data_IF_118542893348
#
_entry.id   IF_118542893348
#
_cell.length_a   1.000
_cell.length_b   1.000
_cell.length_c   1.000
_cell.angle_alpha   90.00
_cell.angle_beta   90.00
_cell.angle_gamma   90.00
#
_symmetry.space_group_name_H-M   'P 1'
#
loop_
_entity.id
_entity.type
_entity.pdbx_description
1 polymer ?
#
# COMPACT_ATOMS: atom_id res chain seq x y z
N UNK A 1 5.60 0.78 -3.59
CA UNK A 1 4.99 0.02 -3.29
C UNK A 1 5.00 -1.65 -3.37
N UNK A 2 4.56 -2.54 -1.96
CA UNK A 2 4.63 -3.39 -1.76
C UNK A 2 2.90 -4.45 -2.09
N UNK A 3 2.40 -5.16 -2.52
CA UNK A 3 1.78 -6.34 -2.18
C UNK A 3 2.10 -7.71 -2.15
N UNK A 4 1.85 -8.20 -1.08
CA UNK A 4 1.78 -10.00 -1.35
C UNK A 4 0.45 -10.75 -1.91
N UNK A 5 0.28 -11.30 -2.58
CA UNK A 5 -1.00 -11.98 -2.95
C UNK A 5 -0.63 -13.59 -3.41
N UNK A 6 -1.55 -14.22 -3.25
CA UNK A 6 -1.47 -16.05 -3.73
C UNK A 6 -0.98 -16.51 -5.42
N UNK A 7 -0.69 -17.31 -5.59
CA UNK A 7 -0.61 -18.11 -6.88
C UNK A 7 -1.47 -17.71 -8.14
N UNK A 8 -2.76 -18.09 -7.81
CA UNK A 8 -3.87 -17.42 -8.49
C UNK A 8 -4.24 -16.27 -8.62
N UNK A 9 -3.41 -15.59 -7.47
CA UNK A 9 -3.70 -13.99 -8.29
C UNK A 9 -4.70 -13.31 -6.76
N UNK A 10 -5.17 -13.76 -5.84
CA UNK A 10 -5.60 -13.18 -4.69
C UNK A 10 -5.40 -12.32 -3.85
N UNK A 11 -5.67 -11.58 -2.89
CA UNK A 11 -5.26 -11.09 -1.57
C UNK A 11 -5.98 -11.32 -0.41
N UNK A 12 -7.11 -12.18 -0.92
CA UNK A 12 -7.93 -12.09 0.59
C UNK A 12 -8.76 -13.64 -0.35
N UNK A 13 -9.37 -14.50 0.53
CA UNK A 13 -10.76 -14.43 0.27
C UNK A 13 -11.97 -13.74 -0.13
N UNK A 14 -13.03 -14.57 -0.80
CA UNK A 14 -14.03 -13.92 -1.30
C UNK A 14 -15.02 -13.58 -0.22
N UNK A 15 -14.67 -13.96 1.16
CA UNK A 15 -15.45 -13.36 2.51
C UNK A 15 -14.30 -11.93 3.07
N UNK A 16 -13.27 -11.57 2.47
CA UNK A 16 -12.05 -10.58 3.11
C UNK A 16 -11.04 -11.03 3.52
N UNK A 17 -11.20 -12.60 4.14
CA UNK A 17 -10.24 -13.60 4.78
C UNK A 17 -8.97 -12.96 4.03
N UNK A 18 -8.09 -12.13 4.77
CA UNK A 18 -6.63 -11.65 4.28
C UNK A 18 -5.33 -12.26 5.25
N UNK A 19 -5.74 -12.60 6.36
CA UNK A 19 -4.78 -12.84 7.28
C UNK A 19 -3.34 -14.13 6.91
N UNK A 20 -2.32 -13.75 6.96
CA UNK A 20 -1.26 -14.76 6.81
C UNK A 20 -1.48 -15.12 5.17
N UNK A 21 -1.86 -14.71 4.24
CA UNK A 21 -1.54 -14.97 2.65
C UNK A 21 0.47 -14.65 2.41
N UNK A 22 0.81 -14.09 2.99
CA UNK A 22 2.17 -14.00 2.92
C UNK A 22 2.94 -14.30 3.76
N UNK A 23 4.19 -15.02 3.86
CA UNK A 23 4.66 -15.65 5.29
C UNK A 23 5.56 -14.45 5.83
N UNK A 24 6.42 -15.15 7.43
CA UNK A 24 7.32 -14.15 7.86
C UNK A 24 8.21 -13.17 7.47
N UNK A 25 8.78 -13.99 6.39
CA UNK A 25 9.95 -13.34 5.90
C UNK A 25 9.42 -12.02 4.71
N UNK A 26 8.47 -12.44 4.54
CA UNK A 26 7.72 -11.34 3.55
C UNK A 26 7.99 -10.36 4.33
N UNK A 27 6.91 -10.52 5.80
CA UNK A 27 6.29 -9.35 6.60
C UNK A 27 7.33 -9.05 7.16
N UNK A 28 8.49 -9.49 7.67
CA UNK A 28 9.87 -9.06 8.02
C UNK A 28 10.37 -7.58 7.03
N UNK A 29 10.98 -8.06 5.74
CA UNK A 29 10.82 -7.29 4.46
C UNK A 29 9.73 -6.14 4.39
N UNK A 30 8.46 -6.19 4.70
CA UNK A 30 7.71 -4.76 4.72
C UNK A 30 7.64 -4.15 5.95
N UNK A 31 8.09 -4.77 6.81
CA UNK A 31 8.51 -3.72 8.34
C UNK A 31 9.87 -3.02 8.01
N UNK A 32 11.05 -3.65 7.12
CA UNK A 32 12.36 -3.08 6.45
C UNK A 32 12.21 -1.69 5.53
N UNK A 33 10.84 -1.92 4.32
CA UNK A 33 10.25 -1.10 3.63
C UNK A 33 9.60 -0.17 4.35
N UNK A 34 9.25 -0.37 5.49
CA UNK A 34 8.47 0.65 6.73
C UNK A 34 9.71 1.59 7.49
N UNK A 35 10.58 0.76 7.44
CA UNK A 35 11.79 1.47 8.49
C UNK A 35 12.13 2.26 7.25
N UNK A 36 12.36 2.23 6.06
CA UNK A 36 12.75 3.13 5.11
C UNK A 36 12.50 4.16 4.36
N UNK A 37 10.48 4.27 4.89
CA UNK A 37 10.17 5.21 4.07
C UNK A 37 9.90 6.26 5.14
N UNK A 38 9.54 7.61 4.91
CA UNK A 38 8.93 8.94 5.43
C UNK A 38 7.45 8.88 5.82
N UNK A 39 7.35 8.23 4.80
CA UNK A 39 5.59 7.85 5.02
C UNK A 39 4.99 6.55 4.26
N UNK A 40 3.89 5.91 5.23
CA UNK A 40 3.82 4.82 4.81
C UNK A 40 1.66 5.16 4.13
N UNK A 41 1.46 4.43 3.16
CA UNK A 41 0.49 5.22 2.90
C UNK A 41 -0.82 3.78 2.18
N UNK A 42 -1.93 3.96 2.64
CA UNK A 42 -2.93 2.95 2.93
C UNK A 42 -4.22 3.64 2.53
N UNK A 43 -5.46 2.82 1.76
CA UNK A 43 -6.70 3.35 1.63
C UNK A 43 -7.59 3.08 2.86
N UNK A 44 -8.65 3.95 2.74
CA UNK A 44 -9.72 3.53 4.50
C UNK A 44 -10.33 2.16 4.15
N UNK A 45 -10.55 1.20 2.72
CA UNK A 45 -10.52 0.14 2.83
C UNK A 45 -9.72 -0.86 3.80
N UNK A 46 -8.85 -0.61 3.64
CA UNK A 46 -7.61 -1.75 3.78
C UNK A 46 -7.56 -1.15 5.68
N UNK A 47 -7.75 -0.03 5.88
CA UNK A 47 -7.54 0.26 7.39
C UNK A 47 -8.88 -0.41 8.29
N UNK A 48 -10.06 0.22 7.43
CA UNK A 48 -11.40 -0.40 8.16
C UNK A 48 -11.53 -2.26 7.95
N UNK A 49 -10.39 -2.65 6.76
CA UNK A 49 -10.53 -4.30 6.93
C UNK A 49 -10.03 -4.99 7.92
N UNK A 50 -8.67 -4.73 8.07
CA UNK A 50 -7.32 -5.09 8.87
C UNK A 50 -6.93 -4.33 9.90
N UNK A 51 -7.39 -2.73 10.77
CA UNK A 51 -7.04 -2.12 11.28
C UNK A 51 -5.35 -2.42 11.39
N UNK A 52 -4.90 -2.06 10.79
CA UNK A 52 -3.26 -1.76 10.59
C UNK A 52 -2.47 -1.32 11.24
N UNK A 53 -1.78 -1.32 12.24
CA UNK A 53 -0.84 -0.38 13.07
C UNK A 53 0.38 0.36 11.78
N UNK A 54 0.39 0.00 11.13
CA UNK A 54 1.08 0.66 10.04
C UNK A 54 2.97 1.12 10.34
N UNK A 55 3.42 0.07 11.69
CA UNK A 55 4.47 0.88 12.40
C UNK A 55 5.74 -0.44 12.13
N UNK A 56 6.81 0.19 12.59
CA UNK A 56 7.89 -0.97 12.33
C UNK A 56 7.98 -1.94 13.82
N UNK A 57 8.04 -3.24 13.84
CA UNK A 57 8.06 -3.88 15.15
C UNK A 57 8.99 -5.26 14.81
N UNK A 58 9.19 -6.03 13.43
CA UNK A 58 9.77 -7.09 13.54
C UNK A 58 11.49 -6.67 12.95
N UNK A 59 11.83 -5.31 13.07
CA UNK A 59 12.56 -4.83 12.91
C UNK A 59 13.25 -3.70 13.51
N UNK A 60 14.79 -3.52 13.70
CA UNK A 60 15.30 -1.99 14.21
C UNK A 60 14.66 -1.00 13.22
N UNK A 61 14.30 0.19 12.98
CA UNK A 61 13.89 1.31 12.52
C UNK A 61 12.62 2.27 13.19
N UNK A 62 12.78 3.61 12.71
CA UNK A 62 11.79 4.76 13.13
C UNK A 62 10.52 3.94 12.57
N UNK A 63 9.58 4.58 12.50
CA UNK A 63 8.10 4.54 12.42
C UNK A 63 7.99 5.65 11.44
N UNK A 64 7.37 5.09 9.73
CA UNK A 64 7.17 6.50 9.19
C UNK A 64 5.68 7.38 9.58
N UNK A 65 5.43 8.21 9.20
CA UNK A 65 4.46 8.81 8.88
C UNK A 65 3.16 7.99 8.58
N UNK A 66 2.03 7.95 9.20
CA UNK A 66 0.91 6.89 8.60
C UNK A 66 0.27 7.95 7.84
N UNK A 67 -0.29 7.45 6.64
CA UNK A 67 -1.20 8.08 5.75
C UNK A 67 -2.48 7.33 5.53
N UNK A 68 -3.71 7.12 5.64
CA UNK A 68 -4.58 6.93 5.13
C UNK A 68 -5.66 7.86 3.86
N UNK A 69 -5.88 7.20 2.98
CA UNK A 69 -6.30 8.18 1.81
C UNK A 69 -8.18 7.50 2.20
N UNK A 70 -8.83 8.48 2.54
CA UNK A 70 -10.27 8.35 2.89
C UNK A 70 -11.48 9.30 1.86
N UNK A 71 -12.28 8.38 1.34
CA UNK A 71 -13.08 8.70 0.77
C UNK A 71 -14.42 9.61 1.45
N UNK A 72 -15.43 10.12 1.35
CA UNK A 72 -16.27 10.82 2.12
C UNK A 72 -16.59 10.01 3.24
N UNK A 73 -16.79 8.31 3.25
CA UNK A 73 -17.15 8.00 4.45
C UNK A 73 -16.24 8.44 5.57
N UNK A 74 -14.51 8.62 5.70
CA UNK A 74 -14.21 8.98 6.38
C UNK A 74 -13.38 8.00 6.94
N UNK A 75 -12.85 7.67 8.63
CA UNK A 75 -12.70 7.56 9.61
C UNK A 75 -12.86 7.63 10.94
N UNK A 76 -13.43 6.25 11.30
CA UNK A 76 -14.48 6.10 12.90
C UNK A 76 -13.63 7.07 13.96
N UNK A 77 -12.25 7.08 13.85
CA UNK A 77 -11.37 7.17 15.42
C UNK A 77 -11.21 5.88 16.14
N UNK A 78 -11.71 5.17 15.71
CA UNK A 78 -12.12 3.73 16.91
C UNK A 78 -10.82 3.10 16.07
N UNK A 79 -10.59 2.89 14.82
CA UNK A 79 -8.98 2.63 14.35
C UNK A 79 -7.79 2.77 15.24
N UNK A 80 -6.93 1.68 15.08
CA UNK A 80 -5.94 1.52 16.18
C UNK A 80 -4.86 2.95 15.89
N UNK A 81 -4.39 3.14 14.51
CA UNK A 81 -3.78 3.86 14.11
C UNK A 81 -4.14 5.66 14.85
N UNK A 82 -5.55 5.45 15.24
CA UNK A 82 -5.81 6.81 15.87
C UNK A 82 -5.83 6.80 17.19
N UNK A 83 -5.46 5.43 17.75
CA UNK A 83 -5.30 5.58 19.21
C UNK A 83 -4.40 4.88 19.36
N UNK A 84 -3.29 4.41 19.01
CA UNK A 84 -1.90 4.02 19.66
C UNK A 84 -0.92 5.03 19.84
N UNK A 85 -1.01 6.14 19.36
CA UNK A 85 -0.10 7.12 19.67
C UNK A 85 1.49 6.75 18.89
N UNK A 86 1.93 5.44 18.39
CA UNK A 86 2.99 4.57 18.13
C UNK A 86 3.65 5.47 17.43
N UNK A 87 2.81 6.37 16.03
CA UNK A 87 3.44 7.18 14.99
C UNK A 87 2.53 8.37 14.92
N UNK A 88 2.97 9.54 14.30
CA UNK A 88 1.96 10.40 13.10
C UNK A 88 1.27 10.00 12.51
N UNK A 89 -0.24 9.69 12.65
CA UNK A 89 -1.43 9.58 11.26
C UNK A 89 -2.12 10.71 10.82
N UNK A 90 -1.99 10.84 9.72
CA UNK A 90 -2.59 11.72 8.77
C UNK A 90 -3.64 11.43 7.81
N UNK A 91 -5.06 11.91 7.64
CA UNK A 91 -6.08 11.47 7.03
C UNK A 91 -5.74 12.71 5.67
N UNK A 92 -5.86 12.24 4.53
CA UNK A 92 -6.06 12.76 2.84
C UNK A 92 -7.27 12.04 2.49
N UNK A 93 -8.54 13.68 2.14
CA UNK A 93 -9.39 13.48 1.38
C UNK A 93 -10.93 14.54 1.45
N UNK A 94 -11.72 13.92 0.95
CA UNK A 94 -12.40 15.18 1.19
C UNK A 94 -13.61 14.82 2.38
N UNK A 95 -13.06 14.82 3.75
CA UNK A 95 -13.58 14.66 5.12
C UNK A 95 -13.47 15.83 5.36
N UNK A 96 -14.95 16.05 6.29
CA UNK A 96 -14.91 17.54 6.87
C UNK A 96 -14.52 17.43 8.59
N UNK A 97 -14.60 16.39 8.89
CA UNK A 97 -14.04 16.26 10.69
C UNK A 97 -12.94 15.53 10.52
N UNK A 98 -11.78 15.96 11.02
CA UNK A 98 -10.87 14.87 11.49
C UNK A 98 -11.23 14.25 12.74
N UNK A 99 -10.84 13.22 12.42
CA UNK A 99 -11.18 12.47 14.01
C UNK A 99 -10.00 12.21 15.04
N UNK A 100 -10.62 12.46 16.31
CA UNK A 100 -9.80 12.10 17.28
C UNK A 100 -8.29 11.52 17.05
N UNK A 101 -7.17 11.80 17.37
CA UNK A 101 -5.95 11.35 17.40
C UNK A 101 -5.09 10.52 16.03
N UNK A 102 -5.66 11.63 14.90
CA UNK A 102 -5.20 12.27 13.73
C UNK A 102 -4.28 13.43 13.87
N UNK A 103 -2.87 13.78 13.84
CA UNK A 103 -2.39 15.39 13.62
C UNK A 103 -2.42 15.96 12.62
N UNK A 104 -3.26 15.24 11.58
CA UNK A 104 -3.29 16.34 10.36
C UNK A 104 -4.41 15.87 8.81
N UNK A 105 -5.07 16.66 8.19
CA UNK A 105 -6.40 16.56 7.41
C UNK A 105 -5.58 17.32 6.51
N UNK A 106 -5.40 16.63 5.07
CA UNK A 106 -5.30 17.33 3.99
C UNK A 106 -6.77 17.27 3.27
N UNK A 107 -7.40 18.22 2.07
CA UNK A 107 -8.38 17.93 1.74
C UNK A 107 -7.81 17.93 0.28
N UNK A 108 -7.30 16.42 -0.52
CA UNK A 108 -6.98 16.14 -1.58
C UNK A 108 -7.89 15.05 -2.24
N UNK A 109 -8.28 15.26 -3.87
CA UNK A 109 -8.54 14.27 -3.82
C UNK A 109 -7.50 13.11 -4.46
N UNK A 110 -7.88 12.42 -3.28
CA UNK A 110 -7.83 10.73 -3.38
C UNK A 110 -7.75 9.90 -4.46
N UNK A 111 -8.54 9.83 -5.19
CA UNK A 111 -8.88 9.18 -6.62
C UNK A 111 -8.43 9.75 -7.91
N UNK A 112 -7.07 10.99 -7.66
CA UNK A 112 -6.06 11.49 -8.50
C UNK A 112 -4.64 10.89 -7.67
N UNK A 113 -4.04 9.82 -7.69
CA UNK A 113 -2.78 9.58 -7.35
C UNK A 113 -1.61 10.78 -7.18
N UNK A 114 -1.83 11.20 -8.59
CA UNK A 114 -0.94 12.86 -8.90
C UNK A 114 -0.88 13.99 -7.51
N UNK A 115 -2.33 14.32 -7.40
CA UNK A 115 -2.88 15.15 -6.47
C UNK A 115 -2.28 14.73 -5.41
N UNK A 116 -2.22 13.56 -4.76
CA UNK A 116 -1.63 12.56 -3.49
C UNK A 116 0.00 13.07 -3.49
N UNK A 117 0.30 12.36 -4.51
CA UNK A 117 1.45 12.49 -4.37
C UNK A 117 2.24 13.82 -4.22
N UNK A 118 1.69 14.93 -4.83
CA UNK A 118 2.18 16.24 -4.54
C UNK A 118 1.85 16.73 -3.60
N UNK A 119 0.23 16.39 -2.75
CA UNK A 119 0.35 16.82 -1.32
C UNK A 119 1.57 16.02 -0.32
N UNK A 120 2.23 14.71 -0.66
CA UNK A 120 3.12 14.25 -0.21
C UNK A 120 4.41 15.05 -0.37
N UNK A 121 5.09 15.34 -1.32
CA UNK A 121 5.75 15.57 -1.59
C UNK A 121 5.88 17.66 -0.82
N UNK A 122 5.15 18.10 -1.24
CA UNK A 122 4.97 19.54 -0.07
C UNK A 122 4.76 19.50 0.92
N UNK A 123 4.54 18.24 1.56
CA UNK A 123 4.24 18.04 3.09
C UNK A 123 6.58 17.54 3.48
N UNK A 124 7.34 17.58 2.86
CA UNK A 124 8.61 16.76 3.11
C UNK A 124 8.88 15.27 2.13
N UNK A 125 7.68 14.75 2.41
CA UNK A 125 8.19 13.02 2.25
C UNK A 125 8.54 12.64 0.84
N UNK A 126 9.84 12.17 0.71
CA UNK A 126 10.71 12.12 -0.36
C UNK A 126 10.45 10.40 -0.90
N UNK A 127 10.66 9.48 0.39
CA UNK A 127 10.23 8.08 0.35
C UNK A 127 9.04 7.72 0.68
N UNK A 128 8.36 7.48 -0.11
CA UNK A 128 6.63 7.09 0.27
C UNK A 128 6.45 5.49 -0.26
N UNK A 129 5.92 4.88 0.62
CA UNK A 129 5.45 3.14 0.95
C UNK A 129 4.06 3.65 0.53
N UNK A 130 3.51 3.00 -0.60
CA UNK A 130 2.11 2.47 -0.73
C UNK A 130 2.30 1.21 -0.03
N UNK A 131 1.17 0.82 0.84
CA UNK A 131 0.81 -0.47 1.28
C UNK A 131 -0.59 -0.82 1.19
N UNK A 132 -0.37 -1.79 0.63
CA UNK A 132 -2.05 -2.45 0.89
C UNK A 132 -3.35 -2.30 0.12
N UNK A 133 -4.03 -2.84 -0.24
CA UNK A 133 -5.62 -2.25 -1.06
C UNK A 133 -4.71 -2.39 -2.28
N UNK A 134 -5.33 -3.27 -2.96
CA UNK A 134 -5.27 -3.49 -4.31
C UNK A 134 -5.34 -2.75 -5.20
N UNK A 135 -6.93 -1.89 -4.72
CA UNK A 135 -6.54 -0.86 -5.78
C UNK A 135 -5.89 0.52 -5.23
N UNK A 136 -5.45 0.70 -4.63
CA UNK A 136 -4.69 2.19 -4.33
C UNK A 136 -3.37 1.28 -4.92
N UNK A 137 -2.97 0.50 -4.92
CA UNK A 137 -1.41 0.03 -5.67
C UNK A 137 -1.24 -0.05 -7.11
N UNK A 138 -2.66 -0.49 -7.35
CA UNK A 138 -3.32 -0.20 -8.82
C UNK A 138 -3.72 0.73 -9.57
N UNK A 139 -4.09 1.82 -9.13
CA UNK A 139 -4.28 3.28 -9.37
C UNK A 139 -2.96 3.97 -9.10
N UNK A 140 -1.96 3.84 -8.75
CA UNK A 140 -0.57 4.61 -7.86
C UNK A 140 -0.10 4.23 -9.63
N UNK A 141 0.08 2.72 -10.09
CA UNK A 141 0.84 1.72 -11.10
C UNK A 141 0.33 2.27 -12.04
N UNK A 142 -1.02 2.39 -12.21
CA UNK A 142 -1.79 3.01 -13.49
C UNK A 142 -1.43 4.26 -14.11
N UNK A 143 -1.29 5.21 -13.14
CA UNK A 143 -0.94 6.63 -13.03
C UNK A 143 0.43 6.75 -13.44
N UNK A 144 1.32 5.57 -13.49
CA UNK A 144 3.37 5.69 -13.31
C UNK A 144 3.83 6.43 -12.77
N UNK A 145 2.94 5.91 -11.52
CA UNK A 145 3.66 6.87 -9.91
C UNK A 145 4.27 5.92 -9.19
N UNK A 146 4.71 4.55 -10.01
CA UNK A 146 5.36 3.19 -9.02
C UNK A 146 6.54 3.57 -9.42
N UNK A 147 7.33 4.09 -9.15
CA UNK A 147 9.45 3.27 -8.84
C UNK A 147 9.66 1.81 -8.99
N UNK A 148 9.01 1.43 -7.84
CA UNK A 148 9.47 -0.07 -7.44
C UNK A 148 8.38 -0.43 -6.84
N UNK A 149 7.79 -1.27 -7.62
CA UNK A 149 7.08 -2.41 -6.95
C UNK A 149 7.56 -4.11 -6.62
N UNK A 150 7.50 -4.37 -4.94
CA UNK A 150 7.54 -5.51 -4.23
C UNK A 150 6.32 -6.50 -4.37
N UNK A 151 6.53 -7.33 -5.46
CA UNK A 151 5.08 -8.31 -5.30
C UNK A 151 5.60 -9.36 -5.08
N UNK A 152 4.62 -10.43 -3.96
CA UNK A 152 5.31 -11.18 -2.89
C UNK A 152 4.21 -12.43 -3.25
N UNK A 153 4.49 -13.41 -4.04
CA UNK A 153 3.46 -14.48 -4.50
C UNK A 153 3.40 -15.61 -3.48
N UNK A 154 2.75 -16.06 -2.53
CA UNK A 154 2.77 -17.16 -1.91
C UNK A 154 2.69 -18.30 -2.38
N UNK A 155 3.09 -19.34 -1.82
CA UNK A 155 2.64 -21.36 -2.75
C UNK A 155 1.06 -21.50 -2.14
N UNK A 156 0.30 -20.48 -2.35
CA UNK A 156 -0.92 -20.80 -2.29
C UNK A 156 -1.84 -20.41 -3.22
N UNK A 157 -3.64 -21.33 -3.11
CA UNK A 157 -4.67 -21.15 -4.22
C UNK A 157 -5.49 -20.52 -3.35
N UNK A 158 -6.00 -19.53 -3.55
CA UNK A 158 -7.15 -19.31 -2.66
C UNK A 158 -9.01 -19.47 -3.86
N UNK A 159 -9.00 -19.40 -5.01
CA UNK A 159 -9.79 -19.37 -5.98
C UNK A 159 -10.21 -18.19 -5.99
N UNK A 160 -11.88 -17.80 -5.35
CA UNK A 160 -12.47 -16.57 -5.60
C UNK A 160 -12.19 -16.04 -4.48
N UNK A 161 -11.92 -14.28 -4.58
CA UNK A 161 -11.52 -13.18 -3.99
C UNK A 161 -11.44 -12.07 -4.35
N UNK A 162 -10.61 -11.25 -3.99
CA UNK A 162 -10.29 -9.76 -4.72
C UNK A 162 -8.49 -10.42 -5.08
N UNK A 163 -8.33 -9.47 -6.33
CA UNK A 163 -7.20 -9.83 -7.52
C UNK A 163 -6.43 -8.31 -6.65
N UNK A 164 -5.26 -9.12 -6.69
CA UNK A 164 -4.01 -8.22 -6.54
C UNK A 164 -3.53 -7.38 -7.33
N UNK A 165 -3.48 -7.06 -8.60
CA UNK A 165 -3.56 -6.00 -9.36
C UNK A 165 -4.66 -5.91 -10.28
N UNK A 166 -5.49 -4.84 -10.44
CA UNK A 166 -6.42 -4.31 -11.60
C UNK A 166 -6.17 -3.19 -12.12
N UNK A 167 -5.47 -3.38 -13.33
CA UNK A 167 -5.11 -2.14 -14.42
C UNK A 167 -5.92 -2.35 -15.69
N UNK A 168 -6.15 -0.90 -16.30
CA UNK A 168 -6.39 -0.80 -17.80
C UNK A 168 -6.37 -1.87 -18.44
N UNK A 169 -7.59 -2.66 -18.63
CA UNK A 169 -7.49 -3.76 -20.01
C UNK A 169 -6.03 -3.10 -21.51
N UNK A 170 -5.62 -3.55 -21.95
CA UNK A 170 -4.86 -3.63 -22.85
C UNK A 170 -5.29 -4.28 -23.82
N UNK A 171 -5.29 -3.52 -25.42
CA UNK A 171 -5.96 -4.40 -26.45
C UNK A 171 -4.42 -5.39 -27.12
N UNK A 172 -3.43 -5.13 -27.24
CA UNK A 172 -1.93 -5.88 -27.26
C UNK A 172 -1.08 -6.27 -26.85
N UNK A 173 -0.25 -6.99 -26.45
CA UNK A 173 1.02 -7.33 -25.72
C UNK A 173 1.97 -6.66 -26.23
N UNK A 174 2.20 -5.79 -26.73
CA UNK A 174 3.06 -4.35 -26.70
C UNK A 174 2.88 -3.35 -25.27
N UNK A 175 1.72 -2.89 -25.25
CA UNK A 175 1.44 -2.38 -24.31
C UNK A 175 1.35 -2.81 -23.07
N UNK A 176 1.75 -3.82 -22.73
CA UNK A 176 1.95 -4.51 -21.21
C UNK A 176 3.23 -4.12 -20.64
N UNK A 177 3.08 -3.76 -19.31
CA UNK A 177 4.06 -3.52 -18.76
C UNK A 177 5.06 -4.10 -18.35
N UNK A 178 6.73 -3.45 -18.69
CA UNK A 178 8.07 -4.46 -18.42
C UNK A 178 8.82 -4.45 -17.76
N UNK A 179 8.97 -3.64 -16.78
CA UNK A 179 9.71 -3.70 -15.59
C UNK A 179 10.80 -4.48 -15.40
N UNK A 180 12.49 -3.67 -15.15
CA UNK A 180 13.45 -4.58 -14.82
C UNK A 180 12.61 -5.29 -13.45
N UNK A 181 13.22 -6.85 -13.45
CA UNK A 181 12.63 -7.63 -12.66
C UNK A 181 14.06 -8.10 -11.65
N UNK A 182 14.23 -8.13 -10.45
CA UNK A 182 14.86 -9.20 -9.95
C UNK A 182 14.16 -9.73 -8.70
N UNK A 183 14.69 -11.21 -8.30
CA UNK A 183 13.32 -11.94 -7.38
C UNK A 183 14.31 -12.24 -6.28
N UNK A 184 13.27 -12.85 -5.07
CA UNK A 184 13.62 -12.69 -3.85
C UNK A 184 13.61 -14.12 -3.56
N UNK A 185 13.62 -14.82 -2.90
CA UNK A 185 13.33 -16.11 -1.84
C UNK A 185 13.06 -15.55 -0.29
N UNK A 186 11.82 -15.79 0.50
CA UNK A 186 11.28 -14.77 1.23
C UNK A 186 10.52 -16.28 2.17
N UNK A 187 11.68 -17.11 2.61
CA UNK A 187 11.06 -18.59 2.83
C UNK A 187 10.06 -19.73 1.73
N UNK A 188 8.90 -19.17 2.00
CA UNK A 188 8.36 -20.12 0.73
C UNK A 188 7.50 -18.92 0.10
N UNK A 189 7.99 -18.21 0.05
CA UNK A 189 7.28 -17.15 -0.68
C UNK A 189 8.33 -16.71 -1.68
N UNK A 190 8.21 -15.79 -2.85
CA UNK A 190 8.99 -15.81 -3.77
C UNK A 190 8.36 -14.23 -3.93
N UNK A 191 9.12 -13.33 -3.60
CA UNK A 191 9.27 -11.62 -4.07
C UNK A 191 9.72 -11.51 -5.58
N UNK A 192 9.16 -10.60 -6.02
CA UNK A 192 9.41 -9.87 -7.17
C UNK A 192 9.70 -8.53 -6.76
N UNK A 193 10.92 -7.73 -7.46
CA UNK A 193 11.13 -6.41 -7.22
C UNK A 193 10.88 -6.07 -8.75
N UNK A 194 10.09 -5.37 -9.07
CA UNK A 194 9.72 -4.83 -10.11
C UNK A 194 10.01 -3.43 -10.17
N UNK A 195 10.71 -2.84 -11.35
CA UNK A 195 11.64 -1.63 -11.16
C UNK A 195 10.96 -0.82 -12.72
N UNK A 196 9.77 -0.15 -12.27
CA UNK A 196 9.71 0.92 -13.60
C UNK A 196 10.42 1.75 -13.78
N UNK A 197 11.05 2.05 -15.14
CA UNK A 197 11.53 2.85 -15.70
C UNK A 197 10.85 4.47 -15.54
N UNK A 198 11.05 5.58 -14.43
CA UNK A 198 10.82 6.15 -14.35
C UNK A 198 10.59 7.02 -16.01
N UNK A 199 9.54 7.44 -15.99
CA UNK A 199 8.81 8.63 -16.82
C UNK A 199 9.98 9.83 -16.31
N UNK A 200 10.85 9.69 -16.48
CA UNK A 200 11.63 10.80 -16.31
C UNK A 200 11.02 11.71 -17.68
N UNK A 201 10.46 12.65 -17.72
CA UNK A 201 10.23 13.81 -18.31
C UNK A 201 9.79 15.15 -18.03
#
# INVERSE_FOLDING_TARGET
>A
AQLGQSLDGRIATATGHSHYVTGAADRAHLHRLRALSDAVVVGAGTLRADDPALTVRAVAGLNPTRVVLSDARGVSGDERICRDGEAPAWLMGPVRDLPTGLDRHDRVDVNDPHAVRDALAEAGFERVLIEGGARTVSAWLAAGLVDVLYLTIAPVIIGAGPTGLELPPIERMDEALRPRVARFEMGEDITFCLEFSGATG
#
